data_IF_118822184579
#
_entry.id   IF_118822184579
#
_cell.length_a   1.000
_cell.length_b   1.000
_cell.length_c   1.000
_cell.angle_alpha   90.00
_cell.angle_beta   90.00
_cell.angle_gamma   90.00
#
_symmetry.space_group_name_H-M   'P 1'
#
loop_
_entity.id
_entity.type
_entity.pdbx_description
1 polymer ?
#
# COMPACT_ATOMS: atom_id res chain seq x y z
N UNK A 1 19.28 8.85 0.20
CA UNK A 1 17.78 8.50 -0.08
C UNK A 1 17.17 8.25 1.03
N UNK A 2 16.24 9.15 1.36
CA UNK A 2 15.35 8.19 2.43
C UNK A 2 14.98 7.25 2.82
N UNK A 3 15.66 6.83 3.91
CA UNK A 3 15.46 5.14 4.33
C UNK A 3 13.53 4.92 4.28
N UNK A 4 12.96 4.67 3.49
CA UNK A 4 11.69 4.52 3.22
C UNK A 4 11.44 3.33 4.33
N UNK A 5 10.69 3.74 5.32
CA UNK A 5 10.80 2.61 6.50
C UNK A 5 9.51 1.51 6.32
N UNK A 6 10.35 0.38 5.74
CA UNK A 6 9.60 -0.66 4.99
C UNK A 6 9.36 -1.39 6.14
N UNK A 7 7.99 -1.53 6.79
CA UNK A 7 7.34 -2.05 7.36
C UNK A 7 7.22 -3.62 7.30
N UNK A 8 7.54 -4.86 7.52
CA UNK A 8 7.10 -5.81 7.15
C UNK A 8 6.33 -6.57 7.51
N UNK A 9 4.72 -6.99 7.14
CA UNK A 9 3.91 -7.77 7.26
C UNK A 9 3.74 -9.04 6.69
N UNK A 10 3.32 -10.12 7.53
CA UNK A 10 2.88 -10.98 7.60
C UNK A 10 1.52 -11.42 7.10
N UNK A 11 1.45 -12.54 5.90
CA UNK A 11 0.13 -12.55 5.57
C UNK A 11 -0.08 -14.10 5.30
N UNK A 12 -0.94 -14.48 5.34
CA UNK A 12 -1.41 -15.90 5.45
C UNK A 12 -2.60 -15.39 4.26
N UNK A 13 -2.38 -16.11 3.14
CA UNK A 13 -3.14 -16.12 1.84
C UNK A 13 -3.19 -17.67 0.93
N UNK A 14 -4.13 -18.21 0.91
CA UNK A 14 -4.51 -18.89 -0.06
C UNK A 14 -3.52 -19.66 -1.08
N UNK A 15 -3.04 -20.58 -1.24
CA UNK A 15 -2.39 -20.90 -2.34
C UNK A 15 -2.54 -21.07 -3.70
N UNK A 16 -3.71 -20.47 -4.20
CA UNK A 16 -4.73 -20.17 -5.37
C UNK A 16 -3.61 -18.41 -5.47
N UNK A 17 -4.03 -18.13 -4.63
CA UNK A 17 -3.49 -16.39 -4.56
C UNK A 17 -1.95 -16.08 -4.79
N UNK A 18 -1.23 -16.93 -4.33
CA UNK A 18 -0.07 -16.83 -4.09
C UNK A 18 0.57 -16.94 -5.45
N UNK A 19 -0.31 -18.23 -6.38
CA UNK A 19 0.33 -18.78 -7.90
C UNK A 19 -0.29 -17.80 -8.34
N UNK A 20 -0.70 -16.77 -8.51
CA UNK A 20 -1.62 -15.79 -9.45
C UNK A 20 -1.22 -14.72 -9.20
N UNK A 21 -0.63 -14.48 -7.53
CA UNK A 21 0.74 -13.25 -7.68
C UNK A 21 1.98 -13.23 -8.17
N UNK A 22 2.24 -14.80 -8.06
CA UNK A 22 3.60 -15.16 -8.87
C UNK A 22 3.38 -15.17 -10.20
N UNK A 23 2.47 -15.23 -11.16
CA UNK A 23 2.38 -14.79 -12.31
C UNK A 23 2.19 -13.64 -12.83
N UNK A 24 1.67 -12.82 -11.64
CA UNK A 24 1.26 -11.58 -12.28
C UNK A 24 3.15 -10.33 -12.21
N UNK A 25 3.35 -10.87 -10.60
CA UNK A 25 4.84 -10.22 -10.64
C UNK A 25 5.79 -10.71 -11.53
N UNK A 26 6.39 -11.82 -11.83
CA UNK A 26 6.50 -12.76 -12.89
C UNK A 26 6.79 -11.94 -14.41
N UNK A 27 5.00 -11.48 -14.83
CA UNK A 27 5.03 -10.35 -16.10
C UNK A 27 5.36 -9.34 -15.99
N UNK A 28 5.34 -8.57 -15.05
CA UNK A 28 6.34 -7.38 -14.73
C UNK A 28 6.84 -7.22 -14.60
N UNK A 29 8.27 -8.22 -14.50
CA UNK A 29 9.45 -8.20 -13.53
C UNK A 29 9.96 -7.92 -12.55
N UNK A 30 8.97 -7.77 -11.61
CA UNK A 30 8.73 -7.25 -10.27
C UNK A 30 8.82 -7.91 -9.08
N UNK A 31 9.28 -7.52 -7.51
CA UNK A 31 9.16 -8.27 -7.04
C UNK A 31 7.23 -8.76 -6.21
N UNK A 32 6.70 -9.70 -5.81
CA UNK A 32 5.94 -9.76 -5.39
C UNK A 32 5.47 -9.01 -4.01
N UNK A 33 6.48 -8.31 -3.24
CA UNK A 33 5.45 -7.10 -2.31
C UNK A 33 4.97 -5.90 -3.58
N UNK A 34 5.56 -5.00 -4.29
CA UNK A 34 5.85 -4.34 -5.21
C UNK A 34 4.43 -4.45 -6.34
N UNK A 35 4.49 -6.20 -7.13
CA UNK A 35 3.50 -6.27 -7.16
C UNK A 35 2.38 -5.72 -6.55
N UNK A 36 2.45 -6.67 -5.22
CA UNK A 36 1.34 -6.43 -4.09
C UNK A 36 0.83 -5.19 -4.14
N UNK A 37 2.09 -3.84 -3.80
CA UNK A 37 1.96 -2.59 -3.63
C UNK A 37 1.05 -1.34 -5.14
N UNK A 38 1.36 -2.20 -5.66
CA UNK A 38 1.07 -1.75 -7.42
C UNK A 38 -0.67 -1.92 -7.48
N UNK A 39 -1.10 -2.94 -6.80
CA UNK A 39 -2.23 -3.35 -7.29
C UNK A 39 -3.28 -2.89 -6.20
N UNK A 40 -2.75 -2.65 -4.81
CA UNK A 40 -3.48 -1.94 -3.68
C UNK A 40 -3.66 -0.45 -4.05
N UNK A 41 -2.24 0.44 -4.40
CA UNK A 41 -2.45 1.06 -5.18
C UNK A 41 -3.37 1.55 -6.33
N UNK A 42 -3.32 0.57 -7.14
CA UNK A 42 -4.47 0.75 -8.46
C UNK A 42 -5.94 0.63 -7.99
N UNK A 43 -6.10 -0.41 -7.09
CA UNK A 43 -7.68 -0.44 -6.25
C UNK A 43 -8.19 0.38 -5.90
N UNK A 44 -6.89 1.29 -4.92
CA UNK A 44 -7.64 2.69 -3.86
C UNK A 44 -7.52 3.59 -4.51
N UNK A 45 -7.18 4.03 -5.88
CA UNK A 45 -7.33 4.59 -6.99
C UNK A 45 -8.49 5.16 -7.65
N UNK A 46 -8.96 3.68 -7.59
CA UNK A 46 -10.04 3.53 -8.72
C UNK A 46 -11.19 3.60 -7.73
N UNK A 47 -11.13 3.26 -6.51
CA UNK A 47 -11.96 3.73 -5.34
C UNK A 47 -12.37 4.84 -4.83
N UNK A 48 -11.17 6.06 -4.91
CA UNK A 48 -10.96 6.75 -4.41
C UNK A 48 -10.33 7.06 -3.38
N UNK A 49 -9.89 5.87 -2.84
CA UNK A 49 -9.38 5.53 -1.43
C UNK A 49 -8.67 6.04 -0.89
N UNK A 50 -8.02 8.05 -0.52
CA UNK A 50 -7.13 8.46 -0.08
C UNK A 50 -6.94 7.86 1.52
N UNK A 51 -5.55 8.31 2.01
CA UNK A 51 -4.71 7.40 2.79
C UNK A 51 -5.45 8.41 4.44
N UNK A 52 -6.29 8.17 4.97
CA UNK A 52 -6.43 9.14 6.37
C UNK A 52 -5.61 10.12 6.80
N UNK A 53 -5.29 11.85 5.60
CA UNK A 53 -4.54 12.27 6.44
C UNK A 53 -4.53 12.24 7.82
N UNK A 54 -3.28 12.06 8.58
CA UNK A 54 -3.95 12.43 10.27
C UNK A 54 -4.42 13.42 10.19
N UNK A 55 -5.36 13.76 10.51
CA UNK A 55 -6.16 14.84 10.64
C UNK A 55 -5.25 15.50 12.10
N UNK A 56 -4.66 16.95 11.46
CA UNK A 56 -4.28 17.28 12.60
C UNK A 56 -5.09 18.15 12.80
N UNK A 57 -6.28 17.81 13.53
CA UNK A 57 -7.68 18.48 14.39
C UNK A 57 -7.15 18.28 16.04
N UNK A 58 -6.38 19.60 16.26
CA UNK A 58 -6.00 20.08 17.33
C UNK A 58 -4.87 20.97 17.72
N UNK A 59 -5.11 22.43 17.11
CA UNK A 59 -4.65 23.32 17.97
C UNK A 59 -5.26 24.55 17.24
N UNK A 60 -6.55 24.96 17.82
CA UNK A 60 -7.06 25.65 19.13
C UNK A 60 -5.99 26.46 19.53
N UNK A 61 -6.21 27.73 19.03
CA UNK A 61 -5.78 28.86 19.83
C UNK A 61 -4.66 30.17 19.11
N UNK A 62 -5.36 31.06 17.88
CA UNK A 62 -5.08 32.93 18.05
C UNK A 62 -5.90 33.25 17.37
N UNK A 63 -6.69 34.32 17.88
CA UNK A 63 -6.30 35.50 18.28
C UNK A 63 -5.16 35.74 18.57
N UNK A 64 -5.32 37.22 17.51
CA UNK A 64 -5.82 38.18 17.59
C UNK A 64 -5.08 38.89 16.11
#
# INVERSE_FOLDING_TARGET
MAAEKTVSMSFRVSPRFKALLEVAAARENRSLTNMLETLLYAHCEQHGLEEPRPSASRAKGAKQ
#
